data_IF_958816397729
#
_entry.id   IF_958816397729
#
_cell.length_a   1.000
_cell.length_b   1.000
_cell.length_c   1.000
_cell.angle_alpha   90.00
_cell.angle_beta   90.00
_cell.angle_gamma   90.00
#
_symmetry.space_group_name_H-M   'P 1'
#
loop_
_entity.id
_entity.type
_entity.pdbx_description
1 polymer ?
#
# COMPACT_ATOMS: atom_id res chain seq x y z
N UNK A 1 4.98 -16.64 18.37
CA UNK A 1 5.53 -15.23 17.82
C UNK A 1 6.57 -15.02 16.73
N UNK A 2 7.79 -15.61 17.09
CA UNK A 2 8.76 -15.82 16.30
C UNK A 2 8.32 -16.69 14.96
N UNK A 3 7.98 -17.36 14.54
CA UNK A 3 7.62 -18.24 12.95
C UNK A 3 6.26 -17.11 12.99
N UNK A 4 5.50 -17.09 13.36
CA UNK A 4 5.13 -15.73 12.37
C UNK A 4 5.55 -14.33 11.68
N UNK A 5 6.39 -14.06 12.50
CA UNK A 5 7.13 -12.85 12.24
C UNK A 5 7.85 -13.18 11.23
N UNK A 6 8.78 -14.91 11.35
CA UNK A 6 9.45 -15.12 9.67
C UNK A 6 8.84 -15.32 8.80
N UNK A 7 7.37 -15.96 8.95
CA UNK A 7 6.53 -15.79 7.53
C UNK A 7 6.13 -14.34 6.95
N UNK A 8 5.62 -13.59 8.17
CA UNK A 8 5.77 -12.15 7.24
C UNK A 8 6.95 -11.71 6.71
N UNK A 9 8.03 -12.01 7.27
CA UNK A 9 9.45 -11.28 6.21
C UNK A 9 9.12 -11.95 5.27
N UNK A 10 9.07 -13.26 5.25
CA UNK A 10 9.00 -14.18 3.55
C UNK A 10 8.13 -14.10 2.75
N UNK A 11 7.09 -13.68 2.96
CA UNK A 11 5.64 -13.12 2.51
C UNK A 11 6.13 -11.94 2.08
N UNK A 12 6.69 -10.67 2.61
CA UNK A 12 7.34 -9.57 2.37
C UNK A 12 7.94 -9.63 1.37
N UNK A 13 9.15 -10.15 0.98
CA UNK A 13 10.18 -10.47 0.16
C UNK A 13 9.98 -11.35 -1.05
N UNK A 14 8.91 -12.49 -0.89
CA UNK A 14 8.07 -12.56 -1.97
C UNK A 14 7.39 -11.44 -3.11
N UNK A 15 6.98 -10.56 -1.58
CA UNK A 15 6.15 -9.45 -3.01
C UNK A 15 6.84 -8.49 -3.45
N UNK A 16 8.22 -8.35 -2.68
CA UNK A 16 8.99 -7.07 -3.21
C UNK A 16 9.60 -7.83 -4.27
N UNK A 17 9.99 -9.36 -4.47
CA UNK A 17 10.17 -10.03 -6.22
C UNK A 17 9.15 -9.81 -7.08
N UNK A 18 8.04 -10.12 -6.41
CA UNK A 18 7.06 -10.12 -7.56
C UNK A 18 6.33 -8.81 -8.10
N UNK A 19 6.76 -7.64 -7.41
CA UNK A 19 6.05 -6.35 -7.69
C UNK A 19 7.45 -5.77 -7.98
N UNK A 20 8.66 -5.64 -7.94
CA UNK A 20 9.66 -5.23 -8.39
C UNK A 20 10.10 -6.08 -9.75
N UNK A 21 9.73 -6.11 -10.45
CA UNK A 21 9.37 -6.13 -11.72
C UNK A 21 10.92 -5.03 -12.43
N UNK A 22 12.63 -5.37 -11.98
CA UNK A 22 12.90 -4.56 -11.90
C UNK A 22 14.04 -4.74 -13.35
N UNK A 23 13.30 -4.69 -14.58
CA UNK A 23 14.13 -4.82 -15.72
C UNK A 23 15.73 -3.92 -15.41
N UNK A 24 15.67 -2.84 -14.99
CA UNK A 24 17.41 -1.64 -14.37
C UNK A 24 16.77 -1.20 -13.56
N UNK A 25 17.83 -1.44 -12.58
CA UNK A 25 18.58 -0.59 -11.21
C UNK A 25 18.99 0.34 -12.12
N UNK A 26 17.86 1.70 -11.98
CA UNK A 26 18.67 3.17 -11.96
C UNK A 26 19.65 3.31 -11.95
N UNK A 27 21.19 2.49 -12.22
CA UNK A 27 21.65 2.54 -11.03
C UNK A 27 21.97 1.40 -10.13
N UNK A 28 23.43 0.80 -10.55
CA UNK A 28 23.75 -0.30 -9.38
C UNK A 28 24.60 0.35 -8.01
N UNK A 29 24.58 1.40 -7.93
CA UNK A 29 25.23 2.21 -6.69
C UNK A 29 24.57 1.45 -5.45
N UNK A 30 25.62 1.12 -4.95
CA UNK A 30 25.09 1.10 -3.37
C UNK A 30 23.60 1.68 -2.73
N UNK A 31 23.79 2.80 -3.08
CA UNK A 31 22.93 4.31 -2.19
C UNK A 31 21.17 4.25 -3.60
N UNK A 32 21.64 3.65 -4.59
CA UNK A 32 20.40 3.78 -5.64
C UNK A 32 19.95 2.28 -5.33
N UNK A 33 20.32 1.22 -4.60
CA UNK A 33 19.93 0.21 -4.37
C UNK A 33 18.78 0.27 -2.95
N UNK A 34 19.80 0.93 -2.20
CA UNK A 34 18.68 0.98 -0.97
C UNK A 34 17.95 2.26 -1.15
N UNK A 35 18.15 3.33 -1.70
CA UNK A 35 16.41 4.34 -1.99
C UNK A 35 15.76 3.22 -2.75
N UNK A 36 16.09 2.15 -3.70
CA UNK A 36 14.59 1.44 -4.34
C UNK A 36 14.35 0.97 -3.60
N UNK A 37 14.68 -0.04 -2.60
CA UNK A 37 14.35 -0.75 -1.59
C UNK A 37 13.84 -0.24 -0.48
N UNK A 38 13.70 1.23 -0.24
CA UNK A 38 12.94 1.75 0.57
C UNK A 38 12.00 2.38 -0.04
N UNK A 39 11.97 2.91 -1.00
CA UNK A 39 10.81 3.54 -1.85
C UNK A 39 9.67 2.13 -2.40
N UNK A 40 9.68 1.26 -2.89
CA UNK A 40 9.20 -0.37 -2.43
C UNK A 40 9.20 -0.79 -0.80
N UNK A 41 9.41 -0.58 0.38
CA UNK A 41 9.03 -0.78 1.37
C UNK A 41 8.04 0.33 1.72
N UNK A 42 8.06 1.51 1.64
CA UNK A 42 6.92 2.49 1.81
C UNK A 42 6.20 2.21 0.77
N UNK A 43 6.12 2.05 -0.49
CA UNK A 43 4.68 1.34 -1.65
C UNK A 43 3.74 0.67 -0.86
N UNK A 44 4.73 -0.64 -0.07
CA UNK A 44 3.98 -1.68 0.42
C UNK A 44 3.46 -1.67 1.59
N UNK A 45 3.92 -0.70 2.78
CA UNK A 45 3.35 -0.11 3.52
C UNK A 45 2.15 0.55 3.69
N UNK A 46 1.58 1.68 2.91
CA UNK A 46 0.92 2.61 2.54
C UNK A 46 -0.28 1.54 1.98
N UNK A 47 0.45 0.70 0.70
CA UNK A 47 -1.00 0.04 0.14
C UNK A 47 -1.39 -0.95 1.11
N UNK A 48 -0.44 -1.76 1.86
CA UNK A 48 -0.99 -2.51 2.71
C UNK A 48 -2.16 -1.83 3.91
N UNK A 49 -1.71 -0.82 4.20
CA UNK A 49 -2.18 0.15 5.46
C UNK A 49 -4.25 0.25 4.71
N UNK A 50 -3.73 0.85 3.70
CA UNK A 50 -5.07 1.39 2.68
C UNK A 50 -5.93 0.13 2.71
N UNK A 51 -5.23 -0.67 2.11
CA UNK A 51 -6.27 -1.50 1.68
C UNK A 51 -6.76 -2.43 3.25
N UNK A 52 -6.43 -2.23 4.60
CA UNK A 52 -6.72 -3.03 5.53
C UNK A 52 -7.73 -2.15 5.97
N UNK A 53 -7.88 -0.89 6.11
CA UNK A 53 -8.52 0.28 6.41
C UNK A 53 -10.04 0.16 5.79
N UNK A 54 -9.69 0.39 3.87
CA UNK A 54 -10.48 0.38 2.97
C UNK A 54 -11.41 -0.90 3.26
N UNK A 55 -10.88 -2.81 3.46
CA UNK A 55 -11.48 -3.27 3.89
C UNK A 55 -12.72 -3.48 5.14
N UNK A 56 -11.92 -3.11 6.03
CA UNK A 56 -12.93 -2.76 7.40
C UNK A 56 -13.98 -1.83 7.08
N UNK A 57 -14.44 -0.80 6.02
CA UNK A 57 -15.32 -0.72 5.42
C UNK A 57 -16.06 -1.40 4.22
N UNK A 58 -15.76 -2.22 4.49
CA UNK A 58 -16.56 -3.20 2.78
C UNK A 58 -16.98 -4.27 3.45
N UNK A 59 -18.09 -4.80 3.13
CA UNK A 59 -18.86 -6.02 3.62
C UNK A 59 -18.13 -7.58 3.19
N UNK A 60 -18.58 -8.34 3.90
CA UNK A 60 -17.13 -9.66 3.89
C UNK A 60 -17.49 -9.89 2.68
N UNK A 61 -18.49 -10.43 1.85
CA UNK A 61 -19.12 -10.90 0.88
C UNK A 61 -18.53 -10.30 -0.26
N UNK A 62 -18.06 -9.05 -0.45
CA UNK A 62 -17.10 -8.27 -1.30
C UNK A 62 -15.74 -7.91 -0.38
N UNK A 63 -15.44 -8.67 -0.07
CA UNK A 63 -13.72 -8.75 0.36
C UNK A 63 -12.82 -9.51 -0.81
N UNK A 64 -12.06 -8.89 -1.52
CA UNK A 64 -11.24 -9.25 -2.17
C UNK A 64 -9.70 -9.44 -1.49
N UNK A 65 -9.03 -10.13 -1.56
CA UNK A 65 -7.25 -10.62 -1.48
C UNK A 65 -6.58 -9.10 -2.14
N UNK A 66 -5.32 -8.98 -0.95
CA UNK A 66 -4.75 -8.04 -1.49
C UNK A 66 -3.69 -7.78 -2.70
N UNK A 67 -4.05 -9.32 -3.43
CA UNK A 67 -2.83 -9.02 -4.28
C UNK A 67 -4.23 -8.95 -5.52
N UNK A 68 -5.15 -8.75 -5.73
CA UNK A 68 -6.26 -8.88 -6.35
C UNK A 68 -6.29 -7.28 -6.41
N UNK A 69 -6.79 -6.90 -5.11
CA UNK A 69 -7.07 -5.24 -4.70
C UNK A 69 -5.61 -4.49 -5.34
N UNK A 70 -3.92 -4.69 -5.41
CA UNK A 70 -3.32 -4.44 -6.25
C UNK A 70 -3.20 -4.17 -7.96
N UNK A 71 -4.34 -5.55 -8.31
CA UNK A 71 -4.01 -5.37 -9.63
C UNK A 71 -5.34 -4.77 -10.65
N UNK A 72 -5.83 -4.38 -9.80
CA UNK A 72 -7.32 -3.51 -9.71
C UNK A 72 -6.51 -2.01 -9.70
N UNK A 73 -6.12 -2.09 -9.03
CA UNK A 73 -5.08 -0.74 -8.98
C UNK A 73 -4.50 -0.30 -9.63
N UNK A 74 -3.55 -1.23 -10.84
CA UNK A 74 -2.98 -1.04 -11.05
C UNK A 74 -3.38 -0.90 -12.96
N UNK A 75 -4.61 -1.66 -13.19
CA UNK A 75 -5.73 -1.77 -14.29
C UNK A 75 -6.23 -0.79 -14.01
N UNK A 76 -6.63 0.26 -13.36
CA UNK A 76 -7.77 1.29 -12.87
C UNK A 76 -8.76 0.53 -13.13
N UNK A 77 -9.26 -0.50 -12.85
CA UNK A 77 -10.69 -1.27 -12.57
C UNK A 77 -10.94 -1.72 -11.47
N UNK A 78 -11.19 -0.80 -10.67
CA UNK A 78 -11.71 -0.68 -9.27
C UNK A 78 -13.37 -0.74 -9.44
N UNK A 79 -13.91 -2.29 -8.43
CA UNK A 79 -15.18 -1.62 -8.61
C UNK A 79 -15.38 -0.38 -7.42
N UNK A 80 -16.89 0.12 -7.90
CA UNK A 80 -17.34 1.12 -7.64
C UNK A 80 -16.87 1.46 -5.61
N UNK A 81 -17.57 0.06 -5.22
CA UNK A 81 -17.36 0.35 -3.67
C UNK A 81 -16.36 0.54 -3.02
N UNK A 82 -15.09 -0.01 -3.56
CA UNK A 82 -13.57 0.28 -2.95
C UNK A 82 -13.30 1.62 -3.47
N UNK A 83 -13.54 2.03 -5.08
CA UNK A 83 -13.21 3.39 -5.19
C UNK A 83 -13.92 4.42 -3.89
N UNK A 84 -15.27 4.14 -3.29
CA UNK A 84 -16.26 4.86 -2.47
C UNK A 84 -15.13 4.99 -1.09
N UNK A 85 -14.69 3.41 -0.44
CA UNK A 85 -14.15 3.15 0.55
C UNK A 85 -12.92 3.61 1.16
N UNK A 86 -12.08 3.71 -0.17
CA UNK A 86 -10.96 4.82 -0.42
C UNK A 86 -11.13 6.34 -0.51
N UNK A 87 -11.86 6.64 -1.20
CA UNK A 87 -12.20 8.27 -0.88
C UNK A 87 -12.75 9.03 0.36
N UNK A 88 -13.19 7.75 0.91
CA UNK A 88 -14.14 8.38 2.12
C UNK A 88 -12.71 8.27 3.21
N UNK A 89 -11.59 7.15 3.13
CA UNK A 89 -10.53 7.49 3.93
C UNK A 89 -9.70 8.22 3.41
N UNK A 90 -9.30 8.68 2.54
CA UNK A 90 -8.76 9.62 2.19
C UNK A 90 -9.39 11.16 2.03
N UNK A 91 -10.36 10.94 2.04
CA UNK A 91 -11.17 12.53 2.64
C UNK A 91 -11.19 12.62 4.33
N UNK A 92 -11.29 11.53 4.99
CA UNK A 92 -11.01 11.81 5.84
C UNK A 92 -9.57 11.73 6.81
N UNK A 93 -8.34 11.66 6.27
CA UNK A 93 -7.14 12.01 6.30
C UNK A 93 -6.95 13.70 5.44
N UNK A 94 -7.71 13.93 4.57
CA UNK A 94 -7.27 15.56 4.12
C UNK A 94 -8.23 15.92 4.99
N UNK A 95 -9.49 16.26 5.24
CA UNK A 95 -9.78 16.63 6.67
C UNK A 95 -9.11 17.38 7.93
N UNK A 96 -8.75 15.75 8.21
CA UNK A 96 -7.86 15.84 9.84
C UNK A 96 -6.54 17.06 9.11
N UNK A 97 -6.05 16.42 8.17
CA UNK A 97 -4.67 17.26 7.54
C UNK A 97 -4.59 18.93 7.63
N UNK A 98 -6.66 18.83 7.59
CA UNK A 98 -6.30 20.99 7.28
C UNK A 98 -6.86 21.11 8.86
N UNK A 99 -7.35 20.08 9.61
CA UNK A 99 -8.03 21.07 10.89
C UNK A 99 -6.21 20.88 11.84
N UNK A 100 -5.51 19.93 11.70
CA UNK A 100 -3.90 20.07 12.42
C UNK A 100 -3.17 21.04 12.25
N UNK A 101 -3.66 22.24 11.23
CA UNK A 101 -2.67 23.02 11.33
C UNK A 101 -3.45 24.59 11.98
N UNK A 102 -2.73 24.89 13.20
CA UNK A 102 -3.01 26.08 13.49
C UNK A 102 -2.31 26.66 12.80
N UNK A 103 -3.05 27.99 12.18
CA UNK A 103 -2.18 28.82 11.55
C UNK A 103 -1.92 30.04 12.82
N UNK A 104 -0.01 29.72 12.67
CA UNK A 104 0.39 30.26 13.24
C UNK A 104 1.06 31.39 12.07
N UNK A 105 -0.09 32.40 12.48
CA UNK A 105 0.26 33.82 12.45
C UNK A 105 1.02 34.54 13.10
#
# INVERSE_FOLDING_TARGET
>A
EMYKARWGIEVFFRWIKQNLNVPVLFGSTKNAVFNQLFAALMTYVVLRWLYDHSKSLIIACKSMPLIRFKELMQENQFQAEWLIAVTKILDKYVYFSRLDIPKVG
#
